data_IF_991796970327
#
_entry.id   IF_991796970327
#
_cell.length_a   1.000
_cell.length_b   1.000
_cell.length_c   1.000
_cell.angle_alpha   90.00
_cell.angle_beta   90.00
_cell.angle_gamma   90.00
#
_symmetry.space_group_name_H-M   'P 1'
#
loop_
_entity.id
_entity.type
_entity.pdbx_description
1 polymer ?
2 branched ?
3 branched ?
4 branched ?
5 non-polymer ?
6 non-polymer ?
7 non-polymer ?
8 water ?
#
# COMPACT_ATOMS: atom_id res chain seq x y z
N UNK A 1 3.61 1.37 -4.06
CA UNK A 1 4.74 0.41 -4.15
C UNK A 1 4.92 -0.03 -5.58
N UNK A 2 6.10 -0.54 -5.88
CA UNK A 2 6.32 -1.30 -7.10
C UNK A 2 5.81 -2.72 -6.98
N UNK A 3 6.18 -3.54 -7.94
CA UNK A 3 5.64 -4.87 -8.07
C UNK A 3 5.85 -5.70 -6.82
N UNK A 4 7.06 -5.66 -6.27
CA UNK A 4 7.39 -6.55 -5.16
C UNK A 4 6.54 -6.22 -3.93
N UNK A 5 6.39 -4.94 -3.62
CA UNK A 5 5.63 -4.57 -2.45
C UNK A 5 4.18 -5.02 -2.55
N UNK A 6 3.54 -4.78 -3.71
CA UNK A 6 2.16 -5.23 -3.87
C UNK A 6 2.04 -6.74 -3.81
N UNK A 7 2.99 -7.45 -4.41
CA UNK A 7 2.94 -8.91 -4.37
C UNK A 7 3.00 -9.40 -2.93
N UNK A 8 3.91 -8.85 -2.13
CA UNK A 8 4.04 -9.22 -0.75
C UNK A 8 2.74 -8.99 0.01
N UNK A 9 2.18 -7.79 -0.14
CA UNK A 9 0.95 -7.45 0.56
C UNK A 9 -0.17 -8.41 0.19
N UNK A 10 -0.33 -8.65 -1.11
CA UNK A 10 -1.42 -9.51 -1.56
C UNK A 10 -1.21 -10.98 -1.19
N UNK A 11 0.04 -11.45 -1.16
CA UNK A 11 0.34 -12.82 -0.73
C UNK A 11 0.00 -13.00 0.74
N UNK A 12 0.39 -12.04 1.56
CA UNK A 12 0.04 -12.09 2.99
C UNK A 12 -1.49 -12.08 3.11
N UNK A 13 -2.14 -11.15 2.41
CA UNK A 13 -3.56 -11.02 2.56
C UNK A 13 -4.31 -12.27 2.17
N UNK A 14 -3.95 -12.88 1.04
CA UNK A 14 -4.78 -13.98 0.55
C UNK A 14 -4.72 -15.17 1.50
N UNK A 15 -3.60 -15.37 2.17
CA UNK A 15 -3.47 -16.45 3.13
C UNK A 15 -4.18 -16.20 4.47
N UNK A 16 -4.66 -14.98 4.69
CA UNK A 16 -5.37 -14.59 5.90
C UNK A 16 -6.88 -14.44 5.66
N UNK A 17 -7.37 -14.83 4.49
CA UNK A 17 -8.80 -14.73 4.23
C UNK A 17 -9.54 -15.84 4.94
N UNK A 18 -10.74 -15.51 5.39
CA UNK A 18 -11.67 -16.50 5.90
C UNK A 18 -12.36 -17.19 4.73
N UNK A 19 -13.13 -18.23 5.02
CA UNK A 19 -13.65 -19.03 3.94
C UNK A 19 -14.55 -18.24 2.98
N UNK A 20 -15.42 -17.38 3.52
CA UNK A 20 -16.31 -16.61 2.65
C UNK A 20 -15.54 -15.64 1.75
N UNK A 21 -14.51 -15.00 2.28
CA UNK A 21 -13.71 -14.09 1.48
C UNK A 21 -12.87 -14.87 0.49
N UNK A 22 -12.30 -16.00 0.90
CA UNK A 22 -11.49 -16.80 -0.01
C UNK A 22 -12.33 -17.23 -1.22
N UNK A 23 -13.57 -17.62 -0.95
CA UNK A 23 -14.49 -18.04 -2.00
C UNK A 23 -14.80 -16.89 -2.95
N UNK A 24 -15.14 -15.73 -2.40
CA UNK A 24 -15.46 -14.56 -3.23
C UNK A 24 -14.28 -14.15 -4.09
N UNK A 25 -13.08 -14.16 -3.51
CA UNK A 25 -11.90 -13.81 -4.28
C UNK A 25 -11.66 -14.81 -5.43
N UNK A 26 -11.79 -16.10 -5.16
CA UNK A 26 -11.63 -17.09 -6.23
C UNK A 26 -12.65 -16.85 -7.35
N UNK A 27 -13.88 -16.48 -6.99
CA UNK A 27 -14.94 -16.25 -7.97
C UNK A 27 -14.71 -14.97 -8.77
N UNK A 28 -14.18 -13.93 -8.14
CA UNK A 28 -14.00 -12.63 -8.79
C UNK A 28 -12.74 -12.55 -9.65
N UNK A 29 -11.73 -13.35 -9.36
CA UNK A 29 -10.52 -13.29 -10.16
C UNK A 29 -10.75 -13.90 -11.55
N UNK A 30 -10.13 -13.33 -12.58
CA UNK A 30 -10.23 -14.00 -13.89
C UNK A 30 -9.45 -15.28 -13.93
N UNK A 31 -9.83 -16.16 -14.85
CA UNK A 31 -9.19 -17.47 -14.99
C UNK A 31 -7.68 -17.34 -15.14
N UNK A 32 -7.24 -16.31 -15.86
CA UNK A 32 -5.82 -16.10 -16.16
C UNK A 32 -4.96 -15.92 -14.90
N UNK A 33 -5.58 -15.48 -13.80
CA UNK A 33 -4.87 -15.32 -12.53
C UNK A 33 -4.52 -16.63 -11.84
N UNK A 34 -5.13 -17.73 -12.26
CA UNK A 34 -4.86 -19.03 -11.68
C UNK A 34 -5.06 -19.02 -10.16
N UNK A 35 -6.08 -18.28 -9.72
CA UNK A 35 -6.46 -18.25 -8.33
C UNK A 35 -5.65 -17.33 -7.43
N UNK A 36 -4.63 -16.66 -7.98
CA UNK A 36 -3.63 -15.93 -7.20
C UNK A 36 -3.88 -14.43 -7.29
N UNK A 37 -4.36 -13.85 -6.19
CA UNK A 37 -4.64 -12.43 -6.14
C UNK A 37 -3.38 -11.62 -6.47
N UNK A 38 -2.24 -12.05 -5.95
CA UNK A 38 -0.99 -11.34 -6.14
C UNK A 38 -0.56 -11.23 -7.59
N UNK A 39 -1.08 -12.07 -8.47
CA UNK A 39 -0.74 -11.97 -9.88
C UNK A 39 -1.34 -10.73 -10.54
N UNK A 40 -2.32 -10.09 -9.89
CA UNK A 40 -3.00 -8.91 -10.44
C UNK A 40 -2.95 -7.69 -9.51
N UNK A 41 -2.06 -7.73 -8.53
CA UNK A 41 -2.07 -6.60 -7.59
C UNK A 41 -1.33 -5.36 -8.10
N UNK A 42 -0.83 -5.39 -9.33
CA UNK A 42 -0.34 -4.20 -10.05
C UNK A 42 -1.27 -3.76 -11.17
N UNK A 43 -2.38 -4.46 -11.37
CA UNK A 43 -3.31 -4.11 -12.44
C UNK A 43 -3.71 -2.65 -12.36
N UNK A 44 -3.96 -2.12 -11.16
CA UNK A 44 -4.40 -0.74 -11.07
C UNK A 44 -3.37 0.22 -11.66
N UNK A 45 -2.09 -0.07 -11.45
CA UNK A 45 -1.07 0.79 -12.03
C UNK A 45 -1.11 0.79 -13.57
N UNK A 46 -1.57 -0.31 -14.15
CA UNK A 46 -1.60 -0.48 -15.60
C UNK A 46 -2.84 0.11 -16.26
N UNK A 47 -3.72 0.74 -15.47
CA UNK A 47 -4.88 1.47 -16.03
C UNK A 47 -4.84 2.97 -15.67
N UNK A 48 -3.71 3.46 -15.21
CA UNK A 48 -3.55 4.88 -14.89
C UNK A 48 -3.85 5.80 -16.05
N UNK A 49 -3.61 5.36 -17.28
CA UNK A 49 -3.86 6.19 -18.46
C UNK A 49 -5.11 5.79 -19.20
N UNK A 50 -5.40 4.50 -19.29
CA UNK A 50 -6.67 4.07 -19.89
C UNK A 50 -7.85 4.59 -19.08
N UNK A 51 -7.71 4.59 -17.75
CA UNK A 51 -8.71 5.16 -16.83
C UNK A 51 -8.04 6.35 -16.16
N UNK A 52 -7.94 7.46 -16.87
CA UNK A 52 -7.08 8.53 -16.40
C UNK A 52 -7.63 9.16 -15.10
N UNK A 53 -8.93 9.08 -14.89
CA UNK A 53 -9.59 9.46 -13.66
C UNK A 53 -9.06 8.71 -12.44
N UNK A 54 -8.41 7.57 -12.67
CA UNK A 54 -7.92 6.75 -11.57
C UNK A 54 -6.54 7.14 -11.07
N UNK A 55 -5.83 7.96 -11.82
CA UNK A 55 -4.44 8.26 -11.46
C UNK A 55 -4.31 8.90 -10.07
N UNK A 56 -5.16 9.89 -9.71
CA UNK A 56 -5.04 10.52 -8.38
C UNK A 56 -5.46 9.61 -7.23
N UNK A 57 -6.09 8.48 -7.55
CA UNK A 57 -6.58 7.56 -6.53
C UNK A 57 -5.49 6.73 -5.89
N UNK A 58 -4.24 6.85 -6.36
CA UNK A 58 -3.14 6.06 -5.80
C UNK A 58 -2.48 6.73 -4.59
N UNK A 59 -2.78 7.99 -4.31
CA UNK A 59 -2.02 8.71 -3.30
C UNK A 59 -2.88 9.77 -2.63
N UNK A 60 -2.28 10.44 -1.65
CA UNK A 60 -2.82 11.62 -0.97
C UNK A 60 -1.69 12.66 -0.94
N UNK A 61 -2.02 13.88 -1.35
CA UNK A 61 -1.14 15.03 -1.21
C UNK A 61 -1.49 15.80 0.04
N UNK A 62 -0.50 16.08 0.88
CA UNK A 62 -0.69 16.84 2.11
C UNK A 62 0.13 18.12 2.09
N UNK A 63 -0.17 19.04 3.00
CA UNK A 63 0.71 20.19 3.25
C UNK A 63 2.08 19.72 3.78
N UNK A 64 3.03 20.64 3.89
CA UNK A 64 4.35 20.34 4.47
C UNK A 64 4.23 20.26 5.99
N UNK A 65 3.72 19.14 6.47
CA UNK A 65 3.57 18.90 7.90
C UNK A 65 3.38 17.40 8.08
N UNK A 66 3.10 16.96 9.28
CA UNK A 66 3.02 15.53 9.58
C UNK A 66 1.60 15.05 9.83
N UNK A 67 0.63 15.80 9.31
CA UNK A 67 -0.76 15.52 9.56
C UNK A 67 -1.51 15.17 8.29
N UNK A 68 -2.56 14.38 8.48
CA UNK A 68 -3.51 14.04 7.44
C UNK A 68 -4.92 14.19 8.01
N UNK A 69 -5.78 14.83 7.24
CA UNK A 69 -7.21 14.89 7.53
C UNK A 69 -7.97 14.69 6.24
N UNK A 70 -8.94 13.78 6.25
CA UNK A 70 -9.70 13.47 5.03
C UNK A 70 -10.32 14.72 4.41
N UNK A 71 -11.04 15.48 5.20
CA UNK A 71 -11.75 16.62 4.58
C UNK A 71 -10.79 17.64 3.98
N UNK A 72 -9.64 17.83 4.61
CA UNK A 72 -8.67 18.82 4.11
C UNK A 72 -7.93 18.27 2.90
N UNK A 73 -7.53 17.00 2.93
CA UNK A 73 -6.53 16.46 2.01
C UNK A 73 -7.06 15.52 0.95
N UNK A 74 -8.21 14.89 1.20
CA UNK A 74 -8.67 13.90 0.24
C UNK A 74 -9.43 14.60 -0.90
N UNK A 75 -8.64 15.00 -1.90
CA UNK A 75 -9.14 15.69 -3.06
C UNK A 75 -8.06 15.60 -4.15
N UNK A 76 -8.48 15.71 -5.39
CA UNK A 76 -7.50 15.71 -6.48
C UNK A 76 -7.04 17.14 -6.75
N UNK A 77 -6.22 17.32 -7.78
CA UNK A 77 -5.65 18.62 -8.07
C UNK A 77 -6.70 19.66 -8.47
N UNK A 78 -7.84 19.21 -9.00
CA UNK A 78 -8.95 20.14 -9.30
C UNK A 78 -9.80 20.48 -8.08
N UNK A 79 -9.53 19.82 -6.95
CA UNK A 79 -10.27 20.08 -5.73
C UNK A 79 -11.47 19.17 -5.52
N UNK A 80 -11.63 18.13 -6.34
CA UNK A 80 -12.77 17.22 -6.19
C UNK A 80 -12.60 16.34 -4.96
N UNK A 81 -13.47 16.52 -3.98
CA UNK A 81 -13.37 15.79 -2.72
C UNK A 81 -13.60 14.31 -2.94
N UNK A 82 -12.81 13.51 -2.23
CA UNK A 82 -12.90 12.07 -2.32
C UNK A 82 -11.91 11.43 -3.27
N UNK A 83 -11.26 12.23 -4.11
CA UNK A 83 -10.43 11.66 -5.15
C UNK A 83 -8.97 11.55 -4.68
N UNK A 84 -8.77 10.57 -3.82
CA UNK A 84 -7.48 10.21 -3.27
C UNK A 84 -7.55 8.74 -2.86
N UNK A 85 -6.44 8.16 -2.44
CA UNK A 85 -6.43 6.73 -2.14
C UNK A 85 -7.40 6.35 -1.00
N UNK A 86 -7.55 7.21 0.01
CA UNK A 86 -8.53 6.92 1.06
C UNK A 86 -9.96 6.87 0.50
N UNK A 87 -10.31 7.89 -0.29
CA UNK A 87 -11.61 7.93 -0.92
C UNK A 87 -11.86 6.75 -1.84
N UNK A 88 -10.82 6.31 -2.55
CA UNK A 88 -10.92 5.15 -3.42
C UNK A 88 -11.19 3.88 -2.60
N UNK A 89 -10.50 3.74 -1.47
CA UNK A 89 -10.75 2.57 -0.64
C UNK A 89 -12.20 2.55 -0.16
N UNK A 90 -12.71 3.69 0.31
CA UNK A 90 -14.11 3.72 0.69
C UNK A 90 -15.02 3.33 -0.48
N UNK A 91 -14.73 3.85 -1.66
CA UNK A 91 -15.56 3.59 -2.84
C UNK A 91 -15.62 2.12 -3.19
N UNK A 92 -14.46 1.51 -3.35
CA UNK A 92 -14.41 0.14 -3.84
C UNK A 92 -14.80 -0.86 -2.77
N UNK A 93 -14.56 -0.57 -1.49
CA UNK A 93 -15.06 -1.42 -0.44
C UNK A 93 -16.61 -1.42 -0.42
N UNK A 94 -17.19 -0.25 -0.59
CA UNK A 94 -18.64 -0.13 -0.64
C UNK A 94 -19.19 -0.95 -1.81
N UNK A 95 -18.57 -0.86 -2.97
CA UNK A 95 -19.01 -1.64 -4.11
C UNK A 95 -19.00 -3.14 -3.81
N UNK A 96 -17.94 -3.62 -3.17
CA UNK A 96 -17.82 -5.06 -2.93
C UNK A 96 -18.84 -5.58 -1.92
N UNK A 97 -19.37 -4.71 -1.06
CA UNK A 97 -20.45 -5.11 -0.15
C UNK A 97 -21.67 -5.62 -0.90
N UNK A 98 -21.82 -5.22 -2.16
CA UNK A 98 -22.95 -5.66 -2.96
C UNK A 98 -22.74 -7.02 -3.65
N UNK A 99 -21.57 -7.63 -3.46
CA UNK A 99 -21.27 -8.88 -4.13
C UNK A 99 -22.20 -9.97 -3.66
N UNK A 100 -22.81 -10.63 -4.65
CA UNK A 100 -23.87 -11.64 -4.45
C UNK A 100 -24.80 -11.34 -3.28
CA UNK A 107 -24.93 -3.83 -9.58
C UNK A 107 -24.31 -3.21 -10.83
N UNK A 108 -24.15 -1.89 -10.81
CA UNK A 108 -23.64 -1.13 -11.96
C UNK A 108 -22.12 -1.28 -12.15
N UNK A 109 -21.43 -1.78 -11.14
CA UNK A 109 -19.99 -1.79 -11.13
C UNK A 109 -19.40 -3.16 -11.40
N UNK A 110 -18.22 -3.16 -12.01
CA UNK A 110 -17.44 -4.36 -12.25
C UNK A 110 -16.70 -4.70 -10.96
N UNK A 111 -17.12 -5.77 -10.31
CA UNK A 111 -16.58 -6.10 -8.99
C UNK A 111 -15.23 -6.80 -9.07
N UNK A 112 -14.85 -7.33 -10.23
CA UNK A 112 -13.47 -7.75 -10.42
C UNK A 112 -12.55 -6.52 -10.34
N UNK A 113 -12.89 -5.47 -11.06
CA UNK A 113 -12.13 -4.22 -10.93
C UNK A 113 -12.15 -3.73 -9.50
N UNK A 114 -13.28 -3.78 -8.82
CA UNK A 114 -13.33 -3.27 -7.44
C UNK A 114 -12.35 -4.04 -6.55
N UNK A 115 -12.31 -5.37 -6.71
CA UNK A 115 -11.37 -6.18 -5.93
C UNK A 115 -9.93 -5.79 -6.22
N UNK A 116 -9.60 -5.62 -7.50
CA UNK A 116 -8.24 -5.31 -7.88
C UNK A 116 -7.84 -3.91 -7.44
N UNK A 117 -8.77 -2.98 -7.50
CA UNK A 117 -8.52 -1.63 -7.00
C UNK A 117 -8.33 -1.63 -5.48
N UNK A 118 -9.23 -2.26 -4.74
CA UNK A 118 -9.09 -2.18 -3.31
C UNK A 118 -7.80 -2.89 -2.85
N UNK A 119 -7.41 -3.97 -3.53
CA UNK A 119 -6.20 -4.68 -3.17
C UNK A 119 -4.97 -3.82 -3.39
N UNK A 120 -4.90 -3.18 -4.54
CA UNK A 120 -3.78 -2.30 -4.85
C UNK A 120 -3.78 -1.07 -3.93
N UNK A 121 -4.93 -0.43 -3.77
CA UNK A 121 -4.99 0.81 -2.99
C UNK A 121 -4.75 0.58 -1.50
N UNK A 122 -5.20 -0.56 -0.95
CA UNK A 122 -4.85 -0.87 0.43
C UNK A 122 -3.32 -0.98 0.55
N UNK A 123 -2.63 -1.47 -0.48
CA UNK A 123 -1.20 -1.41 -0.48
C UNK A 123 -0.65 -0.01 -0.57
N UNK A 124 -1.10 0.77 -1.54
CA UNK A 124 -0.55 2.10 -1.74
C UNK A 124 -0.73 3.00 -0.52
N UNK A 125 -1.86 2.90 0.19
CA UNK A 125 -2.09 3.77 1.34
C UNK A 125 -1.13 3.45 2.47
N UNK A 126 -0.41 2.33 2.39
CA UNK A 126 0.63 1.98 3.36
C UNK A 126 2.03 2.39 2.98
N UNK A 127 2.24 2.85 1.75
CA UNK A 127 3.56 3.35 1.35
C UNK A 127 3.66 4.77 1.92
N UNK A 128 4.58 5.05 2.86
CA UNK A 128 4.60 6.38 3.47
C UNK A 128 4.58 7.53 2.48
N UNK A 129 5.35 7.42 1.40
CA UNK A 129 5.41 8.51 0.43
C UNK A 129 4.25 8.57 -0.54
N UNK A 130 3.26 7.69 -0.38
CA UNK A 130 1.95 7.86 -1.01
C UNK A 130 1.00 8.72 -0.19
N UNK A 131 1.42 9.15 1.00
CA UNK A 131 0.63 10.07 1.84
C UNK A 131 1.66 11.10 2.31
N UNK A 132 2.00 12.02 1.41
CA UNK A 132 3.10 12.93 1.65
C UNK A 132 2.95 14.18 0.83
N UNK A 133 4.03 14.95 0.75
CA UNK A 133 3.88 16.36 0.46
C UNK A 133 3.57 16.62 -0.99
N UNK A 134 2.56 17.45 -1.21
CA UNK A 134 2.31 17.96 -2.54
C UNK A 134 3.54 18.69 -3.12
N UNK A 135 4.26 19.42 -2.27
CA UNK A 135 5.35 20.29 -2.74
C UNK A 135 6.52 19.56 -3.39
N UNK A 136 6.72 18.28 -3.08
CA UNK A 136 7.77 17.47 -3.74
C UNK A 136 7.22 16.25 -4.44
N UNK A 137 5.92 16.29 -4.75
CA UNK A 137 5.25 15.22 -5.46
C UNK A 137 5.51 13.88 -4.77
N UNK A 138 5.30 13.85 -3.48
CA UNK A 138 5.48 12.61 -2.73
C UNK A 138 6.90 12.09 -2.77
N UNK A 139 7.87 12.99 -2.79
CA UNK A 139 9.26 12.63 -2.89
C UNK A 139 9.79 12.36 -4.28
N UNK A 140 8.92 12.41 -5.29
CA UNK A 140 9.35 12.19 -6.65
C UNK A 140 10.36 13.23 -7.14
N UNK A 141 10.32 14.45 -6.60
CA UNK A 141 11.24 15.49 -7.05
C UNK A 141 12.52 15.56 -6.23
N UNK A 142 12.68 14.67 -5.25
CA UNK A 142 13.88 14.63 -4.42
C UNK A 142 14.84 13.64 -5.06
N UNK A 143 15.84 14.17 -5.74
CA UNK A 143 16.77 13.36 -6.53
C UNK A 143 18.03 13.12 -5.70
N UNK A 144 18.31 11.83 -5.49
CA UNK A 144 19.41 11.37 -4.64
C UNK A 144 20.13 10.24 -5.40
N UNK A 145 21.00 9.53 -4.71
CA UNK A 145 21.55 8.28 -5.21
C UNK A 145 21.15 7.18 -4.26
N UNK A 146 20.77 6.03 -4.81
CA UNK A 146 20.60 4.78 -4.07
C UNK A 146 21.87 3.98 -4.34
N UNK A 147 22.73 3.88 -3.34
CA UNK A 147 24.09 3.38 -3.55
C UNK A 147 24.70 4.16 -4.71
N UNK A 148 25.14 3.53 -5.79
CA UNK A 148 25.86 4.25 -6.83
C UNK A 148 24.97 4.81 -7.94
N UNK A 149 23.66 4.60 -7.88
CA UNK A 149 22.78 4.95 -9.00
C UNK A 149 21.82 6.06 -8.66
N UNK A 150 21.51 6.89 -9.64
CA UNK A 150 20.50 7.93 -9.46
C UNK A 150 19.14 7.32 -9.16
N UNK A 151 18.43 7.93 -8.21
CA UNK A 151 17.07 7.55 -7.90
C UNK A 151 16.38 8.69 -7.22
N UNK A 152 15.07 8.77 -7.35
CA UNK A 152 14.32 9.70 -6.53
C UNK A 152 13.81 9.00 -5.27
N UNK A 153 13.51 9.81 -4.25
CA UNK A 153 13.18 9.27 -2.95
C UNK A 153 11.89 8.43 -2.99
N UNK A 154 10.91 8.87 -3.78
CA UNK A 154 9.70 8.10 -3.92
C UNK A 154 9.98 6.67 -4.42
N UNK A 155 10.79 6.59 -5.46
CA UNK A 155 11.14 5.32 -6.05
C UNK A 155 11.90 4.43 -5.08
N UNK A 156 12.73 5.04 -4.24
CA UNK A 156 13.46 4.27 -3.23
C UNK A 156 12.46 3.55 -2.32
N UNK A 157 11.40 4.23 -1.91
CA UNK A 157 10.37 3.64 -1.08
C UNK A 157 9.46 2.69 -1.85
N UNK A 158 9.13 2.99 -3.10
CA UNK A 158 8.31 2.05 -3.87
C UNK A 158 9.06 0.74 -4.13
N UNK A 159 10.34 0.85 -4.45
CA UNK A 159 11.07 -0.24 -5.07
C UNK A 159 12.47 -0.50 -4.53
N UNK A 160 13.34 0.50 -4.41
CA UNK A 160 14.75 0.18 -4.21
C UNK A 160 15.05 -0.52 -2.90
N UNK A 161 14.45 -0.07 -1.80
CA UNK A 161 14.70 -0.72 -0.52
C UNK A 161 14.32 -2.20 -0.62
N UNK A 162 13.11 -2.48 -1.11
CA UNK A 162 12.65 -3.85 -1.19
C UNK A 162 13.52 -4.70 -2.12
N UNK A 163 13.85 -4.15 -3.29
CA UNK A 163 14.66 -4.89 -4.24
C UNK A 163 16.04 -5.20 -3.69
N UNK A 164 16.66 -4.24 -3.01
CA UNK A 164 17.98 -4.46 -2.45
C UNK A 164 17.91 -5.50 -1.35
N UNK A 165 16.88 -5.45 -0.52
CA UNK A 165 16.69 -6.48 0.50
C UNK A 165 16.51 -7.86 -0.14
N UNK A 166 15.66 -7.94 -1.16
CA UNK A 166 15.40 -9.23 -1.80
C UNK A 166 16.69 -9.85 -2.31
N UNK A 167 17.55 -9.04 -2.91
CA UNK A 167 18.83 -9.52 -3.43
C UNK A 167 19.81 -9.84 -2.30
N UNK A 168 20.15 -8.85 -1.49
CA UNK A 168 21.27 -8.97 -0.58
C UNK A 168 20.93 -9.78 0.64
N UNK A 169 19.75 -9.59 1.20
CA UNK A 169 19.37 -10.25 2.45
C UNK A 169 18.67 -11.58 2.21
N UNK A 170 17.86 -11.66 1.15
CA UNK A 170 17.07 -12.84 0.90
C UNK A 170 17.56 -13.65 -0.29
N UNK A 171 18.74 -13.31 -0.82
CA UNK A 171 19.40 -14.18 -1.78
C UNK A 171 18.50 -14.48 -2.98
N UNK A 172 17.75 -13.48 -3.43
CA UNK A 172 16.86 -13.58 -4.57
C UNK A 172 15.70 -14.56 -4.40
N UNK A 173 15.41 -14.96 -3.17
CA UNK A 173 14.32 -15.91 -2.91
C UNK A 173 13.07 -15.12 -3.01
N UNK A 174 12.24 -15.42 -4.01
CA UNK A 174 11.04 -14.65 -4.28
C UNK A 174 10.04 -14.60 -3.11
N UNK A 175 10.06 -15.61 -2.22
CA UNK A 175 9.19 -15.80 -1.05
C UNK A 175 9.86 -15.62 0.32
N UNK A 176 11.15 -15.33 0.34
CA UNK A 176 11.85 -15.22 1.60
C UNK A 176 11.34 -14.10 2.49
N UNK A 177 11.13 -12.95 1.90
CA UNK A 177 10.65 -11.81 2.67
C UNK A 177 9.20 -12.07 3.15
N UNK A 178 8.35 -12.59 2.28
CA UNK A 178 6.98 -12.95 2.66
C UNK A 178 6.95 -13.89 3.84
N UNK A 179 7.76 -14.94 3.74
CA UNK A 179 7.77 -15.95 4.76
C UNK A 179 8.23 -15.38 6.09
N UNK A 180 9.22 -14.50 6.06
CA UNK A 180 9.74 -13.90 7.27
C UNK A 180 8.71 -12.94 7.89
N UNK A 181 8.01 -12.18 7.07
CA UNK A 181 6.94 -11.31 7.55
C UNK A 181 5.82 -12.14 8.19
N UNK A 182 5.41 -13.22 7.54
CA UNK A 182 4.37 -14.07 8.09
C UNK A 182 4.77 -14.65 9.44
N UNK A 183 6.01 -15.09 9.57
CA UNK A 183 6.48 -15.60 10.84
C UNK A 183 6.43 -14.54 11.91
N UNK A 184 6.83 -13.31 11.59
CA UNK A 184 6.80 -12.25 12.58
C UNK A 184 5.38 -11.82 12.96
N UNK A 185 4.47 -11.85 11.99
CA UNK A 185 3.04 -11.60 12.28
C UNK A 185 2.56 -12.53 13.38
N UNK A 186 3.00 -13.78 13.35
CA UNK A 186 2.63 -14.78 14.33
C UNK A 186 3.37 -14.64 15.65
N UNK A 187 4.70 -14.48 15.59
CA UNK A 187 5.58 -14.67 16.75
C UNK A 187 6.11 -13.41 17.42
N UNK A 188 6.15 -12.30 16.69
CA UNK A 188 6.70 -11.05 17.20
C UNK A 188 5.67 -9.97 17.39
N UNK A 189 4.67 -9.94 16.52
CA UNK A 189 3.77 -8.81 16.41
C UNK A 189 2.32 -9.13 16.73
N UNK A 190 2.06 -10.25 17.39
CA UNK A 190 0.68 -10.70 17.52
C UNK A 190 -0.25 -9.65 18.15
N UNK A 191 0.19 -9.00 19.23
CA UNK A 191 -0.67 -8.03 19.88
C UNK A 191 -0.98 -6.84 18.97
N UNK A 192 0.05 -6.35 18.31
CA UNK A 192 -0.12 -5.25 17.36
C UNK A 192 -1.03 -5.62 16.20
N UNK A 193 -0.86 -6.86 15.69
CA UNK A 193 -1.66 -7.32 14.58
C UNK A 193 -3.15 -7.22 14.90
N UNK A 194 -3.53 -7.55 16.14
CA UNK A 194 -4.94 -7.44 16.53
C UNK A 194 -5.42 -6.00 16.38
N UNK A 195 -4.60 -5.04 16.76
CA UNK A 195 -4.98 -3.65 16.56
C UNK A 195 -4.99 -3.25 15.07
N UNK A 196 -4.04 -3.77 14.30
CA UNK A 196 -4.03 -3.47 12.89
C UNK A 196 -5.33 -3.88 12.20
N UNK A 197 -5.88 -5.03 12.61
CA UNK A 197 -7.08 -5.56 11.99
C UNK A 197 -8.36 -4.85 12.35
N UNK A 198 -8.42 -4.28 13.54
CA UNK A 198 -9.65 -3.75 14.09
C UNK A 198 -10.08 -2.48 13.34
N UNK A 199 -11.36 -2.44 13.03
CA UNK A 199 -11.97 -1.27 12.41
C UNK A 199 -13.40 -1.13 12.88
N UNK A 200 -13.63 -0.07 13.64
CA UNK A 200 -14.94 0.31 14.21
C UNK A 200 -16.00 0.67 13.16
N UNK A 201 -15.59 0.83 11.89
CA UNK A 201 -16.55 0.89 10.80
C UNK A 201 -16.90 -0.52 10.35
N UNK A 203 -16.62 -0.69 7.64
CA UNK A 203 -16.00 -1.77 6.89
C UNK A 203 -14.50 -1.55 6.58
N UNK A 204 -14.14 -0.31 6.26
CA UNK A 204 -12.75 0.05 6.02
C UNK A 204 -12.36 1.32 6.80
N UNK A 205 -11.10 1.40 7.23
CA UNK A 205 -10.56 2.49 8.04
C UNK A 205 -9.33 3.18 7.41
N UNK A 206 -9.40 3.58 6.14
CA UNK A 206 -8.19 4.08 5.49
C UNK A 206 -7.58 5.31 6.14
N UNK A 207 -8.37 6.16 6.79
CA UNK A 207 -7.82 7.37 7.35
C UNK A 207 -6.81 7.07 8.46
N UNK A 208 -7.01 5.97 9.18
CA UNK A 208 -6.08 5.52 10.20
C UNK A 208 -4.71 5.26 9.56
N UNK A 209 -4.75 4.57 8.43
CA UNK A 209 -3.56 4.10 7.77
C UNK A 209 -2.80 5.25 7.14
N UNK A 210 -3.54 6.20 6.57
CA UNK A 210 -2.93 7.38 6.01
C UNK A 210 -2.27 8.26 7.05
N UNK A 211 -2.91 8.41 8.20
CA UNK A 211 -2.33 9.22 9.29
C UNK A 211 -1.03 8.62 9.79
N UNK A 212 -0.96 7.30 9.91
CA UNK A 212 0.30 6.63 10.24
C UNK A 212 1.35 6.90 9.17
N UNK A 213 0.92 6.88 7.92
CA UNK A 213 1.83 7.00 6.79
C UNK A 213 2.49 8.34 6.67
N UNK A 214 1.75 9.43 6.82
CA UNK A 214 2.40 10.73 6.76
C UNK A 214 3.36 10.90 7.95
N UNK A 215 3.03 10.34 9.10
CA UNK A 215 3.94 10.41 10.24
C UNK A 215 5.25 9.66 9.90
N UNK A 216 5.13 8.50 9.26
CA UNK A 216 6.30 7.75 8.80
C UNK A 216 7.06 8.51 7.72
N UNK A 217 6.35 9.20 6.84
CA UNK A 217 7.02 10.00 5.83
C UNK A 217 7.93 11.02 6.50
N UNK A 218 7.40 11.69 7.54
CA UNK A 218 8.18 12.67 8.30
C UNK A 218 9.36 12.08 9.02
N UNK A 219 9.11 11.02 9.77
CA UNK A 219 10.10 10.52 10.71
C UNK A 219 11.11 9.58 10.10
N UNK A 220 10.76 8.94 8.99
CA UNK A 220 11.59 7.92 8.38
C UNK A 220 11.95 8.21 6.93
N UNK A 221 11.01 8.61 6.09
CA UNK A 221 11.32 8.72 4.67
C UNK A 221 12.09 9.99 4.34
N UNK A 222 11.47 11.13 4.63
CA UNK A 222 12.10 12.40 4.38
C UNK A 222 13.24 12.71 5.35
N UNK A 223 13.20 12.13 6.54
CA UNK A 223 14.11 12.47 7.62
C UNK A 223 15.55 12.23 7.21
N UNK A 224 16.37 13.28 7.32
CA UNK A 224 17.79 13.17 7.03
C UNK A 224 18.15 13.29 5.57
N UNK A 225 17.17 13.40 4.67
CA UNK A 225 17.45 13.32 3.24
C UNK A 225 17.43 14.71 2.63
N UNK A 226 18.50 15.01 1.89
CA UNK A 226 18.63 16.21 1.10
C UNK A 226 18.96 15.83 -0.32
N UNK A 227 18.40 16.58 -1.27
CA UNK A 227 18.73 16.48 -2.68
C UNK A 227 20.24 16.29 -2.82
N UNK A 228 20.66 15.30 -3.60
CA UNK A 228 22.07 15.03 -3.85
C UNK A 228 22.74 14.05 -2.90
N UNK A 229 22.07 13.67 -1.82
CA UNK A 229 22.64 12.71 -0.88
C UNK A 229 22.79 11.34 -1.53
N UNK A 230 23.72 10.54 -0.99
CA UNK A 230 23.81 9.12 -1.28
C UNK A 230 23.20 8.38 -0.10
N UNK A 231 22.13 7.64 -0.40
CA UNK A 231 21.49 6.77 0.57
C UNK A 231 22.00 5.36 0.31
N UNK A 232 22.55 4.75 1.34
CA UNK A 232 23.18 3.45 1.20
C UNK A 232 22.98 2.67 2.49
N UNK A 233 23.95 1.92 3.01
CA UNK A 233 23.67 0.98 4.10
C UNK A 233 23.01 1.63 5.31
N UNK A 234 23.47 2.80 5.76
CA UNK A 234 22.91 3.37 6.98
C UNK A 234 21.40 3.59 6.82
N UNK A 235 21.01 4.19 5.71
CA UNK A 235 19.60 4.44 5.45
C UNK A 235 18.84 3.14 5.24
N UNK A 236 19.41 2.23 4.45
CA UNK A 236 18.81 0.95 4.18
C UNK A 236 18.47 0.20 5.46
N UNK A 237 19.46 -0.05 6.31
CA UNK A 237 19.22 -0.88 7.48
C UNK A 237 18.30 -0.21 8.47
N UNK A 238 18.35 1.11 8.57
CA UNK A 238 17.52 1.79 9.52
C UNK A 238 16.07 1.90 9.06
N UNK A 239 15.81 1.96 7.75
CA UNK A 239 14.46 2.08 7.23
C UNK A 239 13.82 0.75 6.89
N UNK A 240 14.59 -0.31 6.78
CA UNK A 240 14.00 -1.57 6.42
C UNK A 240 12.93 -2.03 7.42
N UNK A 241 13.10 -1.86 8.75
CA UNK A 241 12.03 -2.29 9.64
C UNK A 241 10.71 -1.60 9.40
N UNK A 242 10.73 -0.34 9.01
CA UNK A 242 9.46 0.36 8.78
C UNK A 242 8.85 -0.12 7.45
N UNK A 243 9.67 -0.42 6.44
CA UNK A 243 9.14 -1.05 5.25
C UNK A 243 8.46 -2.37 5.61
N UNK A 244 9.13 -3.22 6.38
CA UNK A 244 8.54 -4.47 6.83
C UNK A 244 7.20 -4.23 7.53
N UNK A 245 7.18 -3.27 8.44
CA UNK A 245 5.97 -2.94 9.19
C UNK A 245 4.82 -2.58 8.25
N UNK A 246 5.10 -1.70 7.29
CA UNK A 246 4.04 -1.24 6.41
C UNK A 246 3.55 -2.30 5.46
N UNK A 247 4.43 -3.19 4.99
CA UNK A 247 4.01 -4.31 4.18
C UNK A 247 3.14 -5.29 4.98
N UNK A 248 3.56 -5.57 6.20
CA UNK A 248 2.78 -6.47 7.06
C UNK A 248 1.43 -5.86 7.40
N UNK A 249 1.41 -4.58 7.76
CA UNK A 249 0.16 -3.89 8.03
C UNK A 249 -0.75 -3.94 6.80
N UNK A 250 -0.20 -3.65 5.63
CA UNK A 250 -1.01 -3.68 4.44
C UNK A 250 -1.65 -5.04 4.19
N UNK A 251 -0.86 -6.11 4.33
CA UNK A 251 -1.39 -7.43 4.10
C UNK A 251 -2.46 -7.82 5.12
N UNK A 252 -2.18 -7.53 6.39
CA UNK A 252 -3.11 -7.83 7.46
C UNK A 252 -4.42 -7.05 7.26
N UNK A 253 -4.32 -5.77 6.91
CA UNK A 253 -5.48 -4.94 6.77
C UNK A 253 -6.27 -5.25 5.51
N UNK A 254 -5.59 -5.60 4.41
CA UNK A 254 -6.30 -6.02 3.23
C UNK A 254 -7.15 -7.25 3.55
N UNK A 255 -6.58 -8.25 4.21
CA UNK A 255 -7.34 -9.43 4.55
C UNK A 255 -8.48 -9.10 5.49
N UNK A 256 -8.24 -8.30 6.53
CA UNK A 256 -9.28 -8.01 7.49
C UNK A 256 -10.45 -7.28 6.84
N UNK A 257 -10.13 -6.38 5.91
CA UNK A 257 -11.13 -5.62 5.20
C UNK A 257 -11.95 -6.53 4.27
N UNK A 258 -11.28 -7.38 3.49
CA UNK A 258 -12.00 -8.31 2.64
C UNK A 258 -12.86 -9.28 3.46
N UNK A 259 -12.34 -9.72 4.62
CA UNK A 259 -13.12 -10.59 5.46
C UNK A 259 -14.40 -9.91 5.95
N UNK A 260 -14.30 -8.65 6.34
CA UNK A 260 -15.50 -7.90 6.74
C UNK A 260 -16.45 -7.72 5.56
N UNK A 261 -15.94 -7.35 4.40
CA UNK A 261 -16.77 -7.10 3.22
C UNK A 261 -17.58 -8.32 2.83
N UNK A 262 -16.91 -9.46 2.75
CA UNK A 262 -17.54 -10.66 2.20
C UNK A 262 -18.25 -11.49 3.26
N UNK A 263 -18.12 -11.12 4.52
CA UNK A 263 -18.69 -11.89 5.62
C UNK A 263 -20.09 -11.48 5.97
N UNK A 264 -20.62 -11.90 7.00
#
# INVERSE_FOLDING_TARGET
WGKEGHEIICKIAQTRLDETAAKAVKELLPESAEGDLSSLCLWADRVKFRYHWSSPLHYINTPDACSYQYNRDCKDESGEKGRCVAGAIYNYTTQLLSYKTAASSQSQYNLTEALLFVSHFMGDIHQPLHVSYASDKGGNTIEVHWYTRKANLHHIWDSNIIETAEADLYNSALEGMVDALKKNITTEWADQVKRWETCTKKTACPDIYASEGIQAACDWAYKGVTEGDTLEDEYFYSRLPIVYQRLAQGGVRLAATLNRIFGHHHHHH
#
